data_IF_443341168821
#
_entry.id   IF_443341168821
#
_cell.length_a   1.000
_cell.length_b   1.000
_cell.length_c   1.000
_cell.angle_alpha   90.00
_cell.angle_beta   90.00
_cell.angle_gamma   90.00
#
_symmetry.space_group_name_H-M   'P 1'
#
loop_
_entity.id
_entity.type
_entity.pdbx_description
1 polymer ?
#
# COMPACT_ATOMS: atom_id res chain seq x y z
N UNK A 1 1.43 -3.03 -13.08
CA UNK A 1 0.89 -1.60 -13.26
C UNK A 1 1.33 -0.99 -11.86
N UNK A 2 1.57 0.68 -11.89
CA UNK A 2 1.91 1.46 -10.91
C UNK A 2 0.62 1.68 -9.81
N UNK A 3 0.95 1.47 -8.80
CA UNK A 3 -0.20 2.44 -7.94
C UNK A 3 0.54 3.07 -6.82
N UNK A 4 -0.24 4.71 -6.94
CA UNK A 4 -0.23 5.12 -5.71
C UNK A 4 -0.78 5.00 -4.49
N UNK A 5 0.02 4.94 -3.79
CA UNK A 5 -0.67 5.03 -2.30
C UNK A 5 0.06 5.20 -1.03
N UNK A 6 -0.77 5.74 0.04
CA UNK A 6 -0.08 6.20 1.69
C UNK A 6 0.36 5.14 2.72
N UNK A 7 1.48 5.57 2.86
CA UNK A 7 2.19 3.75 3.62
C UNK A 7 3.06 4.63 5.08
N UNK A 8 2.59 4.17 6.33
CA UNK A 8 3.27 4.88 7.33
C UNK A 8 4.65 4.21 7.60
N UNK A 9 5.59 5.05 7.40
CA UNK A 9 6.96 4.44 7.85
C UNK A 9 7.06 5.04 9.65
N UNK A 10 8.23 4.12 10.13
CA UNK A 10 9.23 4.82 11.03
C UNK A 10 10.17 5.70 11.00
N UNK A 11 10.94 6.22 11.97
CA UNK A 11 11.55 7.56 11.72
C UNK A 11 12.74 7.00 11.07
N UNK A 12 13.68 5.94 11.45
CA UNK A 12 14.69 5.15 10.51
C UNK A 12 14.02 4.70 8.92
N UNK A 13 12.92 4.17 8.63
CA UNK A 13 12.22 3.84 7.48
C UNK A 13 12.05 5.03 6.52
N UNK A 14 11.64 6.62 6.95
CA UNK A 14 11.01 7.17 6.19
C UNK A 14 12.98 8.13 5.83
N UNK A 15 13.90 8.25 6.85
CA UNK A 15 15.00 8.75 6.45
C UNK A 15 15.81 7.61 5.46
N UNK A 16 15.87 6.27 5.64
CA UNK A 16 16.22 5.21 4.17
C UNK A 16 15.26 5.67 3.42
N UNK A 17 14.09 5.73 3.09
CA UNK A 17 12.88 5.58 1.85
C UNK A 17 13.84 7.19 1.19
N UNK A 18 13.76 8.51 2.16
CA UNK A 18 13.89 9.36 1.54
C UNK A 18 15.24 9.90 0.99
N UNK A 19 16.49 9.15 1.39
CA UNK A 19 17.65 9.01 0.75
C UNK A 19 17.53 8.10 -0.29
N UNK A 20 17.41 6.75 -0.21
CA UNK A 20 16.92 5.79 -1.66
C UNK A 20 16.37 6.30 -2.63
N UNK A 21 15.23 7.37 -2.57
CA UNK A 21 14.55 8.13 -3.60
C UNK A 21 15.11 9.76 -4.19
N UNK A 22 16.35 10.13 -2.92
CA UNK A 22 17.08 11.45 -3.59
C UNK A 22 16.25 12.78 -3.19
N UNK A 23 15.20 12.10 -2.11
CA UNK A 23 14.00 13.05 -2.37
C UNK A 23 14.82 14.76 -1.17
N UNK A 24 14.59 15.63 -1.57
CA UNK A 24 15.05 17.19 -1.15
C UNK A 24 13.62 18.13 -1.17
N UNK A 25 14.29 18.74 0.02
CA UNK A 25 13.29 20.52 0.38
C UNK A 25 11.48 19.68 0.91
N UNK A 26 11.90 18.39 1.48
CA UNK A 26 10.81 18.10 1.88
C UNK A 26 10.32 18.13 3.32
N UNK A 27 8.83 18.19 4.02
CA UNK A 27 8.65 17.90 5.39
C UNK A 27 7.84 17.06 5.35
N UNK A 28 8.04 16.26 6.26
CA UNK A 28 7.08 14.96 7.00
C UNK A 28 6.32 15.01 8.67
N UNK A 29 5.32 15.50 8.62
CA UNK A 29 4.47 15.46 9.99
C UNK A 29 4.46 14.42 10.37
N UNK A 30 4.63 14.37 12.07
CA UNK A 30 4.50 13.06 12.56
C UNK A 30 2.70 12.89 13.12
N UNK A 31 2.70 11.66 12.68
CA UNK A 31 1.17 11.10 12.91
C UNK A 31 0.60 11.40 13.95
N UNK A 32 2.00 11.65 15.02
CA UNK A 32 0.91 11.11 16.30
C UNK A 32 1.05 12.36 16.87
N UNK A 33 1.59 13.89 16.34
CA UNK A 33 1.93 15.24 16.88
C UNK A 33 2.45 16.00 16.11
N UNK A 34 1.33 16.95 15.28
CA UNK A 34 1.23 17.97 14.29
C UNK A 34 2.65 18.85 14.30
N UNK A 35 2.74 19.19 15.70
CA UNK A 35 4.29 19.75 15.85
C UNK A 35 5.29 19.37 15.63
N UNK A 36 5.52 18.22 15.43
CA UNK A 36 6.79 17.37 15.21
C UNK A 36 6.81 17.14 13.82
N UNK A 37 8.18 17.16 13.24
CA UNK A 37 8.44 17.06 11.81
C UNK A 37 9.70 16.86 11.60
N UNK A 38 9.93 16.06 10.58
CA UNK A 38 11.52 15.50 9.92
C UNK A 38 11.32 16.82 8.42
N UNK A 39 12.21 17.82 8.40
CA UNK A 39 12.40 18.23 7.42
C UNK A 39 13.92 17.37 6.72
N UNK A 40 13.96 17.61 5.12
CA UNK A 40 14.83 17.35 4.15
C UNK A 40 15.32 18.08 3.78
N UNK A 41 16.10 19.34 4.10
CA UNK A 41 16.77 20.51 3.20
C UNK A 41 17.32 20.23 1.89
N UNK A 42 17.64 21.30 1.24
CA UNK A 42 17.85 21.65 0.02
C UNK A 42 19.08 20.58 -0.49
N UNK A 43 19.98 20.66 0.74
CA UNK A 43 21.20 19.28 0.51
C UNK A 43 21.10 17.78 0.30
N UNK A 44 19.66 17.51 1.24
CA UNK A 44 19.09 16.31 1.33
C UNK A 44 19.31 15.81 3.11
N UNK A 45 19.67 16.48 3.81
CA UNK A 45 20.22 15.96 5.20
C UNK A 45 18.47 16.40 6.10
N UNK A 46 18.76 15.45 6.63
CA UNK A 46 17.44 15.86 7.97
C UNK A 46 17.74 16.49 9.01
N UNK A 47 17.02 17.23 9.21
CA UNK A 47 16.89 17.93 10.36
C UNK A 47 15.77 17.74 11.09
N UNK A 48 15.60 18.25 12.63
CA UNK A 48 15.11 17.27 13.28
C UNK A 48 14.38 18.75 14.33
N UNK A 49 13.10 18.54 14.50
CA UNK A 49 12.40 20.01 15.65
C UNK A 49 13.11 19.71 16.94
N UNK A 50 13.65 20.90 17.09
CA UNK A 50 14.79 21.28 18.31
C UNK A 50 13.75 20.78 19.55
N UNK A 51 12.44 21.18 19.61
CA UNK A 51 12.00 21.05 21.00
C UNK A 51 11.07 19.79 21.36
N UNK A 52 11.46 18.39 20.23
CA UNK A 52 10.80 17.22 20.63
C UNK A 52 11.63 16.07 20.07
N UNK A 53 11.30 15.10 21.33
CA UNK A 53 12.17 13.42 20.67
C UNK A 53 11.46 13.03 20.14
N UNK A 54 12.00 12.08 19.36
CA UNK A 54 11.79 11.03 18.86
C UNK A 54 12.00 9.79 19.06
N UNK A 55 10.70 8.96 19.33
CA UNK A 55 10.44 7.49 19.49
C UNK A 55 10.23 6.56 18.47
N UNK A 56 10.78 5.27 18.74
CA UNK A 56 10.38 4.11 17.34
C UNK A 56 9.01 4.03 17.28
N UNK A 57 7.91 4.90 17.98
CA UNK A 57 6.59 4.34 17.62
C UNK A 57 6.04 5.50 16.83
N UNK A 58 6.78 6.52 16.98
CA UNK A 58 6.49 7.57 15.42
C UNK A 58 6.51 7.28 14.68
N UNK A 59 5.54 7.33 13.78
CA UNK A 59 5.06 7.35 12.49
C UNK A 59 4.91 8.51 11.44
N UNK A 60 5.26 8.38 10.10
CA UNK A 60 4.85 9.62 9.45
C UNK A 60 4.30 8.73 7.78
N UNK A 61 3.27 9.41 7.73
CA UNK A 61 2.75 8.74 6.55
C UNK A 61 2.88 9.62 5.07
N UNK A 62 3.66 8.80 4.35
CA UNK A 62 4.84 9.22 3.08
C UNK A 62 3.39 8.24 1.36
N UNK A 63 3.44 9.30 0.77
CA UNK A 63 2.68 8.59 -0.44
C UNK A 63 3.94 7.90 -1.38
N UNK A 64 3.92 6.43 -1.56
CA UNK A 64 4.61 5.62 -2.63
C UNK A 64 3.80 5.33 -3.86
N UNK A 65 4.77 5.61 -4.74
CA UNK A 65 4.67 4.88 -5.70
C UNK A 65 5.03 3.56 -6.16
N UNK A 66 4.38 2.66 -6.09
CA UNK A 66 4.76 1.26 -5.90
C UNK A 66 4.49 0.25 -7.53
N UNK A 67 5.74 0.05 -7.84
CA UNK A 67 4.94 -0.86 -9.18
C UNK A 67 4.77 -2.50 -8.52
N UNK A 68 3.50 -3.03 -8.44
CA UNK A 68 2.45 -3.82 -8.16
C UNK A 68 2.67 -4.94 -9.55
N UNK A 69 3.24 -6.12 -9.83
CA UNK A 69 3.06 -7.08 -10.45
C UNK A 69 1.90 -8.36 -10.01
N UNK A 70 1.38 -9.76 -10.07
CA UNK A 70 0.42 -10.79 -9.69
C UNK A 70 1.24 -11.45 -8.44
N UNK A 71 1.97 -11.41 -8.14
CA UNK A 71 3.00 -11.63 -7.47
C UNK A 71 3.46 -11.33 -5.56
N UNK A 72 3.12 -9.85 -6.42
CA UNK A 72 3.42 -8.86 -5.09
C UNK A 72 2.45 -9.09 -3.87
N UNK A 73 2.45 -9.34 -2.75
CA UNK A 73 1.67 -9.29 -1.69
C UNK A 73 1.02 -8.32 -1.08
N UNK A 74 0.12 -8.41 -0.83
CA UNK A 74 -0.84 -6.75 -0.90
C UNK A 74 -1.89 -7.02 0.81
N UNK A 75 -1.69 -5.87 0.72
CA UNK A 75 -2.72 -5.85 1.98
C UNK A 75 -4.16 -6.65 2.56
N UNK A 76 -5.29 -6.12 2.09
CA UNK A 76 -6.71 -6.38 1.66
C UNK A 76 -6.75 -6.55 0.66
N UNK A 77 -6.93 -7.28 0.18
CA UNK A 77 -7.89 -7.94 -1.37
C UNK A 77 -8.78 -8.45 -1.27
N UNK A 78 -10.13 -7.71 -2.19
CA UNK A 78 -11.74 -8.46 -2.15
C UNK A 78 -11.26 -8.99 -3.26
N UNK A 79 -12.21 -10.18 -3.25
CA UNK A 79 -12.38 -11.33 -5.00
C UNK A 79 -13.85 -10.85 -5.21
N UNK A 80 -13.87 -10.82 -6.29
CA UNK A 80 -15.29 -11.08 -6.97
C UNK A 80 -15.08 -12.28 -8.15
N UNK A 81 -15.73 -13.51 -7.25
CA UNK A 81 -15.52 -14.61 -8.53
C UNK A 81 -17.50 -14.76 -8.63
N UNK A 82 -17.45 -15.82 -9.45
CA UNK A 82 -18.16 -16.54 -10.38
C UNK A 82 -18.54 -17.76 -10.09
N UNK A 83 -19.32 -18.51 -8.97
CA UNK A 83 -19.22 -19.98 -8.75
C UNK A 83 -19.40 -20.55 -10.33
N UNK A 84 -19.92 -22.08 -9.79
CA UNK A 84 -19.66 -23.03 -11.09
C UNK A 84 -21.11 -23.19 -11.74
N UNK A 85 -21.96 -22.63 -10.65
CA UNK A 85 -22.81 -22.67 -11.46
C UNK A 85 -23.58 -20.68 -12.24
N UNK A 86 -22.32 -20.19 -12.10
CA UNK A 86 -22.33 -18.71 -13.27
C UNK A 86 -22.86 -17.63 -12.68
N UNK A 87 -23.13 -17.80 -10.98
CA UNK A 87 -23.92 -16.63 -10.61
C UNK A 87 -22.50 -15.92 -9.84
N UNK A 88 -22.60 -14.47 -10.11
CA UNK A 88 -21.56 -13.45 -9.35
C UNK A 88 -21.75 -13.30 -8.00
N UNK A 89 -20.77 -13.12 -7.16
CA UNK A 89 -20.29 -12.98 -5.73
C UNK A 89 -19.49 -11.73 -5.57
N UNK A 90 -19.70 -11.24 -4.52
CA UNK A 90 -19.22 -9.98 -4.16
C UNK A 90 -18.20 -11.13 -2.79
N UNK A 91 -16.69 -11.47 -3.32
CA UNK A 91 -16.51 -12.84 -2.69
C UNK A 91 -15.15 -12.80 -1.30
N UNK A 92 -14.58 -13.13 -1.00
CA UNK A 92 -13.64 -13.37 0.15
C UNK A 92 -12.68 -12.22 0.13
N UNK A 93 -12.21 -12.45 1.50
CA UNK A 93 -11.22 -11.32 2.24
C UNK A 93 -10.28 -12.09 2.27
N UNK A 94 -8.93 -11.53 1.69
CA UNK A 94 -7.62 -12.23 2.02
C UNK A 94 -6.82 -11.19 2.31
N UNK A 95 -5.96 -11.94 3.55
CA UNK A 95 -5.11 -10.77 3.92
C UNK A 95 -3.37 -11.11 3.69
N UNK A 96 -2.74 -10.24 3.53
CA UNK A 96 -1.30 -10.88 2.81
C UNK A 96 -1.14 -11.45 2.16
N UNK A 97 -1.75 -11.56 0.63
CA UNK A 97 -1.47 -12.38 -0.19
C UNK A 97 -1.61 -11.60 -1.38
N UNK A 98 -1.01 -12.11 -2.89
CA UNK A 98 -0.86 -11.92 -3.76
C UNK A 98 -1.90 -11.60 -4.84
N UNK A 99 -1.66 -11.69 -6.02
CA UNK A 99 -3.03 -12.05 -7.27
C UNK A 99 -3.04 -13.34 -7.37
N UNK A 100 -1.81 -13.81 -7.55
CA UNK A 100 -2.14 -15.11 -7.86
C UNK A 100 -2.11 -16.60 -7.04
N UNK A 101 -1.86 -16.18 -5.82
CA UNK A 101 -2.31 -16.79 -4.79
C UNK A 101 -3.71 -16.59 -4.40
N UNK A 102 -4.61 -15.58 -4.61
CA UNK A 102 -6.08 -15.49 -4.66
C UNK A 102 -6.93 -16.41 -6.11
N UNK A 103 -5.60 -16.19 -6.77
CA UNK A 103 -6.14 -17.20 -8.71
C UNK A 103 -6.02 -18.84 -7.91
N UNK A 104 -4.91 -19.04 -7.65
CA UNK A 104 -4.70 -20.74 -7.17
C UNK A 104 -5.66 -20.82 -6.24
N UNK A 105 -5.70 -20.32 -5.10
CA UNK A 105 -6.97 -20.92 -4.25
C UNK A 105 -8.23 -20.96 -5.13
N UNK A 106 -8.67 -20.05 -5.99
CA UNK A 106 -9.65 -19.83 -6.64
C UNK A 106 -9.76 -21.37 -7.36
N UNK A 107 -8.89 -21.63 -8.32
CA UNK A 107 -8.64 -22.73 -9.02
C UNK A 107 -8.98 -23.97 -8.35
N UNK A 108 -8.63 -23.85 -6.97
CA UNK A 108 -8.74 -25.22 -6.43
C UNK A 108 -10.14 -25.46 -5.57
N UNK A 109 -10.64 -24.08 -5.68
CA UNK A 109 -11.94 -24.41 -5.14
C UNK A 109 -13.28 -24.86 -6.37
N UNK A 110 -12.73 -24.36 -7.73
CA UNK A 110 -13.18 -24.69 -8.78
C UNK A 110 -13.97 -23.36 -9.16
N UNK A 111 -13.68 -22.05 -8.72
CA UNK A 111 -14.66 -20.89 -8.84
C UNK A 111 -13.54 -19.95 -9.97
N UNK A 112 -13.97 -18.96 -10.70
CA UNK A 112 -13.63 -18.28 -11.49
C UNK A 112 -13.97 -16.65 -10.82
N UNK A 113 -12.29 -16.30 -10.93
CA UNK A 113 -12.00 -14.70 -10.69
C UNK A 113 -12.33 -13.81 -11.09
N UNK A 114 -13.57 -12.88 -11.47
CA UNK A 114 -13.74 -11.90 -12.34
C UNK A 114 -13.11 -10.36 -12.01
N UNK A 115 -12.52 -9.89 -10.45
CA UNK A 115 -12.29 -8.92 -10.85
C UNK A 115 -11.21 -9.20 -8.70
N UNK A 116 -10.55 -9.03 -9.01
CA UNK A 116 -9.67 -8.39 -7.62
C UNK A 116 -9.41 -6.73 -7.18
N UNK A 117 -9.88 -6.88 -6.33
CA UNK A 117 -9.65 -4.96 -5.66
C UNK A 117 -8.79 -4.97 -4.18
N UNK A 118 -7.84 -3.94 -4.40
CA UNK A 118 -7.23 -3.71 -2.99
C UNK A 118 -8.17 -2.65 -2.24
N UNK A 119 -7.97 -3.07 -0.56
CA UNK A 119 -8.38 -2.12 -0.04
C UNK A 119 -7.32 -1.09 0.09
N UNK A 120 -7.34 0.21 0.44
CA UNK A 120 -6.82 1.26 0.49
C UNK A 120 -7.18 1.93 1.61
N UNK A 121 -6.03 1.72 2.92
CA UNK A 121 -6.66 1.93 4.12
C UNK A 121 -7.20 3.77 4.50
N UNK A 122 -6.41 5.00 3.36
CA UNK A 122 -6.50 6.01 3.77
C UNK A 122 -7.78 6.32 2.93
N UNK A 123 -8.21 6.29 1.87
CA UNK A 123 -9.13 6.48 1.60
C UNK A 123 -10.46 5.94 1.36
N UNK A 124 -10.34 4.52 2.34
CA UNK A 124 -11.08 3.67 2.87
C UNK A 124 -12.20 2.99 1.73
N UNK A 125 -10.93 3.10 0.34
CA UNK A 125 -11.78 2.63 -0.68
C UNK A 125 -11.30 1.45 -1.32
N UNK A 126 -11.87 0.43 -2.20
CA UNK A 126 -11.44 -0.52 -2.96
C UNK A 126 -11.19 -0.32 -4.16
N UNK A 127 -9.75 -0.57 -4.55
CA UNK A 127 -9.19 -0.36 -5.95
C UNK A 127 -9.16 -1.10 -6.77
N UNK A 128 -10.26 -1.38 -8.32
CA UNK A 128 -9.84 -2.41 -8.99
C UNK A 128 -8.38 -2.69 -9.25
N UNK A 129 -7.57 -3.54 -8.88
CA UNK A 129 -6.00 -4.00 -9.58
C UNK A 129 -6.05 -5.17 -10.91
N UNK A 130 -7.09 -5.87 -10.85
CA UNK A 130 -6.65 -6.96 -11.49
C UNK A 130 -8.30 -7.30 -12.17
N UNK A 131 -8.38 -7.80 -13.66
CA UNK A 131 -9.52 -7.86 -13.63
C UNK A 131 -9.23 -9.16 -15.50
N UNK A 132 -10.42 -9.81 -15.29
CA UNK A 132 -10.25 -10.61 -16.65
C UNK A 132 -8.88 -11.54 -17.27
N UNK A 133 -8.20 -11.65 -16.30
CA UNK A 133 -7.19 -12.39 -16.75
C UNK A 133 -5.32 -11.16 -17.16
N UNK A 134 -6.02 -10.02 -16.21
CA UNK A 134 -4.82 -8.93 -16.78
C UNK A 134 -4.86 -8.07 -15.58
N UNK A 135 -3.56 -7.50 -14.97
CA UNK A 135 -3.88 -6.17 -14.10
C UNK A 135 -4.17 -4.90 -15.08
N UNK A 136 -5.03 -3.86 -14.03
CA UNK A 136 -5.65 -3.07 -14.90
C UNK A 136 -4.17 -2.32 -14.87
N UNK A 137 -4.31 -0.59 -15.45
CA UNK A 137 -3.75 0.21 -15.63
C UNK A 137 -4.15 1.28 -14.85
#
# INVERSE_FOLDING_TARGET
>A
MKIKRKVQKNLPQLIEWVWKNGMRNIQYVCDNFESKSVVFNNEGKSEFSEHYSYSPEDTFTVEVEEEIDEETKLGLLLDHFINPYGQHYVGNIYQNRSINDVLEENDEMEISTNSIHLFDKETKEFILIWRDGKLVE
#
